data_IF_431334124199
#
_entry.id   IF_431334124199
#
_cell.length_a   1.000
_cell.length_b   1.000
_cell.length_c   1.000
_cell.angle_alpha   90.00
_cell.angle_beta   90.00
_cell.angle_gamma   90.00
#
_symmetry.space_group_name_H-M   'P 1'
#
loop_
_entity.id
_entity.type
_entity.pdbx_description
1 polymer ?
#
# COMPACT_ATOMS: atom_id res chain seq x y z
N UNK A 1 -10.74 -34.83 -10.78
CA UNK A 1 -8.87 -34.45 -11.02
C UNK A 1 -8.96 -33.45 -12.27
N UNK A 2 -8.77 -32.52 -12.17
CA UNK A 2 -8.30 -31.53 -13.86
C UNK A 2 -7.18 -30.68 -13.56
N UNK A 3 -6.43 -30.71 -14.59
CA UNK A 3 -5.24 -30.68 -14.96
C UNK A 3 -4.47 -29.75 -14.99
N UNK A 4 -3.20 -29.31 -14.80
CA UNK A 4 -1.96 -28.12 -14.37
C UNK A 4 -2.14 -27.78 -15.51
N UNK A 5 -2.13 -26.21 -15.90
CA UNK A 5 -0.95 -25.64 -16.92
C UNK A 5 -0.96 -23.76 -16.00
N UNK A 6 0.16 -23.50 -16.60
CA UNK A 6 1.58 -23.96 -16.28
C UNK A 6 2.72 -23.04 -15.81
N UNK A 7 3.68 -23.59 -15.14
CA UNK A 7 4.89 -22.52 -14.97
C UNK A 7 5.15 -23.20 -13.56
N UNK A 8 6.37 -23.89 -13.25
CA UNK A 8 7.41 -24.29 -12.01
C UNK A 8 7.20 -23.55 -11.03
N UNK A 9 6.05 -24.45 -10.13
CA UNK A 9 6.03 -24.84 -8.93
C UNK A 9 5.27 -23.80 -8.05
N UNK A 10 5.07 -22.48 -8.01
CA UNK A 10 4.85 -21.47 -7.57
C UNK A 10 3.33 -21.42 -7.90
N UNK A 11 3.01 -21.28 -6.41
CA UNK A 11 1.17 -21.12 -5.87
C UNK A 11 0.97 -19.82 -6.14
N UNK A 12 -0.47 -19.49 -6.55
CA UNK A 12 -0.82 -17.71 -6.77
C UNK A 12 -0.20 -17.07 -5.57
N UNK A 13 -0.55 -17.88 -4.30
CA UNK A 13 -0.28 -17.15 -2.82
C UNK A 13 1.43 -16.77 -2.46
N UNK A 14 2.33 -17.78 -3.60
CA UNK A 14 3.36 -17.42 -3.39
C UNK A 14 3.87 -16.45 -4.03
N UNK A 15 3.67 -16.19 -5.43
CA UNK A 15 3.83 -15.02 -6.20
C UNK A 15 3.99 -13.85 -5.22
N UNK A 16 2.27 -13.73 -5.02
CA UNK A 16 2.02 -12.27 -4.27
C UNK A 16 2.25 -12.31 -3.32
N UNK A 17 3.27 -13.54 -2.41
CA UNK A 17 3.99 -13.12 -1.64
C UNK A 17 5.44 -12.70 -1.51
N UNK A 18 6.30 -13.50 -2.44
CA UNK A 18 7.28 -12.73 -2.95
C UNK A 18 7.19 -10.98 -3.44
N UNK A 19 6.33 -10.82 -4.23
CA UNK A 19 5.72 -9.77 -5.01
C UNK A 19 5.48 -8.34 -3.92
N UNK A 20 4.86 -8.96 -2.62
CA UNK A 20 4.70 -8.11 -1.37
C UNK A 20 6.17 -7.75 -0.40
N UNK A 21 6.98 -8.96 -0.37
CA UNK A 21 7.89 -9.05 0.01
C UNK A 21 9.12 -7.89 -0.61
N UNK A 22 9.06 -8.01 -1.95
CA UNK A 22 10.27 -6.77 -2.68
C UNK A 22 9.06 -5.66 -2.58
N UNK A 23 8.02 -5.58 -2.72
CA UNK A 23 6.89 -4.44 -2.98
C UNK A 23 6.34 -4.03 -1.76
N UNK A 24 7.04 -3.92 -0.58
CA UNK A 24 6.56 -3.64 0.64
C UNK A 24 4.74 -2.56 0.34
N UNK A 25 5.28 -1.44 0.13
CA UNK A 25 4.40 -0.20 -0.34
C UNK A 25 2.79 -0.76 -0.99
N UNK A 26 3.08 -1.88 -1.91
CA UNK A 26 1.75 -2.53 -2.38
C UNK A 26 0.84 -3.13 -1.25
N UNK A 27 1.41 -3.07 0.09
CA UNK A 27 0.65 -3.32 1.27
C UNK A 27 -0.38 -2.61 1.77
N UNK A 28 0.14 -1.35 1.26
CA UNK A 28 -0.73 -0.20 1.70
C UNK A 28 -2.08 0.22 1.08
N UNK A 29 -1.19 0.57 -0.42
CA UNK A 29 -2.33 1.13 -1.29
C UNK A 29 -4.12 0.50 -1.60
N UNK A 30 -4.95 1.06 -1.27
CA UNK A 30 -6.57 0.52 -1.76
C UNK A 30 -6.50 0.13 -2.77
N UNK A 31 -6.35 0.50 -4.31
CA UNK A 31 -6.02 -0.46 -5.43
C UNK A 31 -5.58 -1.46 -5.56
N UNK A 32 -5.84 -2.59 -5.64
CA UNK A 32 -5.17 -3.60 -6.32
C UNK A 32 -4.70 -3.68 -8.36
N UNK A 33 -5.15 -2.93 -8.92
CA UNK A 33 -5.07 -2.89 -10.41
C UNK A 33 -3.55 -3.11 -10.82
N UNK A 34 -3.03 -2.33 -10.10
CA UNK A 34 -1.41 -1.96 -10.70
C UNK A 34 -0.93 -3.85 -10.17
N UNK A 35 -1.45 -4.37 -9.85
CA UNK A 35 -0.88 -6.06 -9.19
C UNK A 35 -1.17 -6.68 -9.47
N UNK A 36 -2.87 -6.72 -9.80
CA UNK A 36 -3.56 -7.28 -10.72
C UNK A 36 -3.11 -7.23 -12.70
N UNK A 37 -2.60 -6.14 -12.70
CA UNK A 37 -1.81 -6.20 -14.41
C UNK A 37 -0.50 -6.72 -13.87
N UNK A 38 0.47 -6.58 -12.98
CA UNK A 38 1.69 -7.68 -13.25
C UNK A 38 1.23 -8.60 -13.28
N UNK A 39 0.59 -9.49 -12.65
CA UNK A 39 0.47 -10.78 -12.81
C UNK A 39 -0.57 -10.99 -14.51
N UNK A 40 -1.26 -10.70 -15.02
CA UNK A 40 -1.99 -10.66 -16.02
C UNK A 40 -0.07 -10.27 -17.26
N UNK A 41 0.68 -9.68 -16.88
CA UNK A 41 2.19 -9.31 -17.84
C UNK A 41 2.53 -10.81 -17.48
N UNK A 42 3.00 -11.01 -16.48
CA UNK A 42 3.54 -12.73 -16.39
C UNK A 42 3.15 -13.90 -16.33
N UNK A 43 1.88 -13.60 -16.38
CA UNK A 43 0.64 -14.85 -16.82
C UNK A 43 0.33 -14.74 -18.46
N UNK A 44 1.09 -14.55 -19.56
CA UNK A 44 0.03 -13.79 -20.56
C UNK A 44 -0.86 -15.23 -21.44
N UNK A 45 -1.16 -16.14 -20.51
CA UNK A 45 -1.93 -17.33 -20.79
C UNK A 45 -3.62 -16.83 -20.71
N UNK A 46 -3.57 -15.98 -19.84
CA UNK A 46 -5.35 -14.62 -19.48
C UNK A 46 -5.33 -13.82 -19.87
N UNK A 47 -6.61 -13.78 -20.54
CA UNK A 47 -7.08 -12.41 -20.71
C UNK A 47 -7.69 -11.60 -19.99
N UNK A 48 -8.13 -12.19 -18.75
CA UNK A 48 -8.74 -11.63 -17.51
C UNK A 48 -8.21 -12.22 -16.17
N UNK A 49 -7.99 -11.28 -15.13
CA UNK A 49 -7.72 -12.31 -13.80
C UNK A 49 -8.70 -13.05 -13.27
N UNK A 50 -8.42 -13.87 -13.05
CA UNK A 50 -9.56 -15.06 -12.81
C UNK A 50 -9.76 -14.43 -11.37
N UNK A 51 -11.31 -15.23 -10.54
CA UNK A 51 -11.80 -14.90 -9.04
C UNK A 51 -10.86 -15.15 -7.85
N UNK A 52 -10.76 -16.54 -8.26
CA UNK A 52 -9.66 -17.21 -7.22
C UNK A 52 -8.26 -16.45 -7.12
N UNK A 53 -7.87 -15.95 -8.17
CA UNK A 53 -6.61 -15.01 -8.72
C UNK A 53 -6.64 -13.74 -7.47
N UNK A 54 -7.62 -13.37 -7.59
CA UNK A 54 -7.90 -11.59 -7.03
C UNK A 54 -8.13 -11.93 -5.89
N UNK A 55 -9.21 -13.41 -5.02
CA UNK A 55 -9.39 -13.67 -4.00
C UNK A 55 -8.07 -14.28 -2.89
N UNK A 56 -7.02 -14.90 -3.47
CA UNK A 56 -5.50 -15.45 -3.20
C UNK A 56 -5.04 -14.27 -2.69
N UNK A 57 -4.90 -13.55 -4.25
CA UNK A 57 -4.30 -12.07 -3.66
C UNK A 57 -4.86 -10.73 -2.10
N UNK A 58 -5.87 -10.92 -2.18
CA UNK A 58 -6.78 -10.22 -1.07
C UNK A 58 -6.41 -11.33 0.28
N UNK A 59 -6.55 -12.45 0.33
CA UNK A 59 -5.84 -13.14 1.56
C UNK A 59 -4.43 -12.80 1.86
N UNK A 60 -3.83 -13.12 1.13
CA UNK A 60 -2.18 -12.49 0.92
C UNK A 60 -1.96 -11.49 1.80
N UNK A 61 -2.36 -10.45 0.97
CA UNK A 61 -2.80 -8.73 1.67
C UNK A 61 -2.98 -8.71 2.76
N UNK A 62 -4.08 -9.51 3.09
CA UNK A 62 -4.59 -9.24 4.33
C UNK A 62 -3.57 -10.25 5.27
N UNK A 63 -3.09 -10.84 5.75
CA UNK A 63 -2.01 -11.84 5.84
C UNK A 63 -0.98 -11.12 6.36
N UNK A 64 -0.45 -10.43 5.41
CA UNK A 64 0.66 -9.53 5.36
C UNK A 64 0.54 -8.37 6.08
N UNK A 65 -0.60 -7.56 6.08
CA UNK A 65 -1.06 -7.00 6.60
C UNK A 65 -0.88 -6.87 8.12
N UNK A 66 -1.85 -8.07 8.79
CA UNK A 66 -1.76 -8.63 10.37
C UNK A 66 -0.39 -8.84 10.77
N UNK A 67 -0.04 -9.55 9.93
CA UNK A 67 1.89 -9.96 10.43
C UNK A 67 2.50 -8.49 10.95
N UNK A 68 2.57 -7.69 9.91
CA UNK A 68 3.65 -5.77 9.79
C UNK A 68 2.33 -5.65 11.12
N UNK A 69 1.50 -5.93 11.67
CA UNK A 69 0.43 -4.79 13.12
C UNK A 69 1.41 -5.80 14.23
N UNK A 70 0.93 -6.89 13.95
CA UNK A 70 1.60 -7.43 15.20
C UNK A 70 3.15 -7.65 15.72
N UNK A 71 3.57 -7.48 14.47
CA UNK A 71 5.53 -6.31 14.58
C UNK A 71 5.99 -5.75 15.25
N UNK A 72 4.92 -4.25 14.75
CA UNK A 72 5.15 -3.37 15.03
C UNK A 72 4.40 -3.09 16.56
N UNK A 73 3.06 -3.77 16.83
CA UNK A 73 2.76 -3.64 18.46
C UNK A 73 4.11 -4.59 19.34
N UNK A 74 4.37 -5.71 18.80
CA UNK A 74 5.68 -6.28 19.59
C UNK A 74 6.97 -5.36 20.16
N UNK A 75 7.73 -4.38 18.59
CA UNK A 75 8.22 -3.44 18.61
C UNK A 75 8.29 -2.35 19.75
N UNK A 76 6.82 -1.88 19.59
CA UNK A 76 6.43 -1.40 20.95
C UNK A 76 6.07 -1.71 22.21
N UNK A 77 5.62 -2.38 22.35
CA UNK A 77 6.08 -3.13 23.63
C UNK A 77 7.42 -3.86 24.16
N UNK A 78 8.24 -3.42 23.13
CA UNK A 78 9.55 -3.90 23.72
C UNK A 78 10.64 -2.26 23.49
N UNK A 79 10.04 -1.21 23.20
CA UNK A 79 10.39 -0.47 23.24
C UNK A 79 10.05 0.74 24.99
N UNK A 80 8.93 0.36 24.87
CA UNK A 80 8.35 0.87 26.58
C UNK A 80 9.20 0.07 27.66
N UNK A 81 9.30 -1.35 27.36
CA UNK A 81 10.16 -1.81 28.15
C UNK A 81 11.22 -1.71 28.43
N UNK A 82 12.22 -1.48 27.82
CA UNK A 82 13.16 -0.17 27.57
C UNK A 82 13.44 1.30 28.47
N UNK A 83 12.01 1.80 28.98
CA UNK A 83 11.70 3.50 29.05
C UNK A 83 11.99 4.20 28.29
N UNK A 84 12.15 4.04 26.41
CA UNK A 84 11.93 5.22 25.96
C UNK A 84 10.34 5.58 25.37
N UNK A 85 10.25 6.79 25.22
CA UNK A 85 8.77 6.89 25.26
C UNK A 85 8.93 6.99 23.24
N UNK A 86 8.05 6.71 22.78
CA UNK A 86 7.75 6.59 21.57
C UNK A 86 6.86 7.92 21.27
N UNK A 87 7.19 8.88 20.77
CA UNK A 87 6.57 10.17 20.76
C UNK A 87 5.49 9.54 19.41
N UNK A 88 4.52 9.11 20.30
CA UNK A 88 3.41 9.55 18.84
C UNK A 88 2.52 10.85 18.37
N UNK A 89 2.46 10.90 17.40
CA UNK A 89 2.19 12.35 16.96
C UNK A 89 0.59 12.26 16.96
N UNK A 90 -0.31 12.96 17.32
CA UNK A 90 -1.54 13.04 17.40
C UNK A 90 -2.74 12.80 16.24
N UNK A 91 -3.35 12.00 16.16
CA UNK A 91 -4.24 11.96 15.16
C UNK A 91 -4.68 13.37 14.46
N UNK A 92 -5.33 14.44 15.23
CA UNK A 92 -6.11 15.25 15.03
C UNK A 92 -5.14 16.22 14.77
N UNK A 93 -3.74 16.35 14.76
CA UNK A 93 -2.58 17.28 14.46
C UNK A 93 -2.14 17.04 12.86
N UNK A 94 -2.26 15.56 12.36
CA UNK A 94 -2.48 15.14 11.55
C UNK A 94 -3.20 15.61 9.89
N UNK A 95 -4.34 15.26 10.72
CA UNK A 95 -5.84 15.80 10.20
C UNK A 95 -5.73 17.49 9.63
N UNK A 96 -5.68 18.03 10.68
CA UNK A 96 -5.30 19.25 10.34
C UNK A 96 -3.73 19.52 9.13
N UNK A 97 -3.11 19.00 9.05
CA UNK A 97 -2.21 18.81 7.94
C UNK A 97 -2.50 18.42 7.03
N UNK A 98 -3.11 17.49 6.90
CA UNK A 98 -3.69 17.25 5.71
C UNK A 98 -4.81 17.70 4.66
N UNK A 99 -5.69 18.53 5.59
CA UNK A 99 -6.81 19.40 5.30
C UNK A 99 -5.33 20.85 5.11
N UNK A 100 -4.78 21.49 5.30
CA UNK A 100 -4.05 22.54 5.02
C UNK A 100 -2.83 21.61 3.63
N UNK A 101 -2.85 20.88 3.58
CA UNK A 101 -2.24 20.07 2.24
C UNK A 101 -3.36 19.93 0.95
N UNK A 102 -4.60 19.59 0.96
CA UNK A 102 -5.04 19.97 0.33
C UNK A 102 -5.90 21.35 0.26
N UNK A 103 -5.84 22.61 0.75
CA UNK A 103 -5.99 23.69 0.67
C UNK A 103 -4.95 23.67 -0.30
N UNK A 104 -3.68 24.16 -0.14
CA UNK A 104 -2.49 24.07 -1.20
C UNK A 104 -2.76 23.36 -2.35
N UNK A 105 -2.70 22.08 -2.40
CA UNK A 105 -3.30 20.97 -3.83
C UNK A 105 -4.47 21.85 -4.54
N UNK A 106 -5.83 22.73 -3.89
CA UNK A 106 -6.46 23.48 -4.79
C UNK A 106 -6.15 24.81 -5.17
N UNK A 107 -5.50 25.66 -4.20
CA UNK A 107 -4.67 26.70 -4.75
C UNK A 107 -3.50 26.70 -6.01
N UNK A 108 -2.51 25.86 -5.98
CA UNK A 108 -1.83 25.31 -6.82
C UNK A 108 -2.54 24.95 -8.46
N UNK A 109 -3.77 24.07 -8.47
CA UNK A 109 -4.68 24.01 -9.69
C UNK A 109 -5.29 24.70 -10.14
N UNK A 110 -5.61 25.85 -9.20
CA UNK A 110 -6.41 27.07 -9.51
C UNK A 110 -5.26 27.73 -10.33
N UNK A 111 -4.30 28.35 -10.13
CA UNK A 111 -2.94 28.97 -10.35
C UNK A 111 -2.76 28.71 -12.13
N UNK A 112 -1.63 27.70 -11.68
CA UNK A 112 -1.75 27.17 -13.27
C UNK A 112 -1.28 25.71 -12.99
N UNK A 113 -1.95 24.86 -13.76
CA UNK A 113 -1.91 23.09 -13.57
C UNK A 113 -0.76 22.37 -13.77
N UNK A 114 -0.21 23.46 -15.57
CA UNK A 114 0.91 22.98 -16.45
C UNK A 114 2.22 23.34 -15.58
N UNK A 115 2.28 24.20 -15.55
CA UNK A 115 3.56 25.34 -14.88
C UNK A 115 3.93 24.61 -13.26
N UNK A 116 2.66 24.16 -12.96
CA UNK A 116 3.01 23.88 -11.17
C UNK A 116 2.97 22.12 -10.83
N UNK A 117 2.96 21.44 -12.18
CA UNK A 117 2.75 20.21 -12.22
C UNK A 117 3.56 19.33 -11.46
N UNK A 118 4.62 19.95 -11.12
CA UNK A 118 6.28 19.07 -10.33
C UNK A 118 5.32 19.27 -8.64
N UNK A 119 4.77 20.95 -8.56
CA UNK A 119 4.42 20.94 -6.89
C UNK A 119 3.73 20.22 -7.30
N UNK A 120 2.75 20.02 -7.24
CA UNK A 120 0.87 19.34 -7.47
C UNK A 120 1.48 17.72 -7.05
N UNK A 121 2.64 17.01 -8.03
CA UNK A 121 3.01 16.00 -7.55
C UNK A 121 3.39 15.67 -6.19
N UNK A 122 4.51 16.66 -5.40
CA UNK A 122 4.60 16.54 -4.17
C UNK A 122 4.03 16.86 -3.20
N UNK A 123 2.80 17.47 -3.25
CA UNK A 123 1.94 18.26 -2.47
C UNK A 123 0.86 16.45 -2.46
N UNK A 124 0.59 15.79 -3.28
CA UNK A 124 0.24 14.37 -3.24
C UNK A 124 0.41 13.47 -2.69
N UNK A 125 2.23 13.92 -2.75
CA UNK A 125 2.69 12.73 -1.84
C UNK A 125 2.91 12.55 -0.73
N UNK A 126 2.87 14.03 -0.36
CA UNK A 126 2.87 14.20 0.96
C UNK A 126 1.23 14.08 1.78
N UNK A 127 0.29 14.29 0.94
CA UNK A 127 -1.17 14.24 1.43
C UNK A 127 -1.09 12.81 2.05
N UNK A 128 -0.25 11.95 0.82
CA UNK A 128 -0.41 10.66 0.70
C UNK A 128 0.09 9.74 2.00
N UNK A 129 1.44 10.50 2.33
CA UNK A 129 1.90 9.85 3.42
C UNK A 129 1.27 10.62 5.10
N UNK A 130 1.20 11.84 5.05
CA UNK A 130 -0.29 12.01 6.08
C UNK A 130 -0.78 11.38 6.61
N UNK A 131 -1.62 10.49 5.37
CA UNK A 131 -2.56 9.53 5.37
C UNK A 131 -2.35 8.21 6.02
N UNK A 132 -0.78 7.88 5.42
CA UNK A 132 0.10 6.92 5.54
C UNK A 132 0.23 6.88 7.29
N UNK A 133 0.42 8.18 7.79
CA UNK A 133 0.94 8.28 9.40
C UNK A 133 -0.22 8.03 9.80
N UNK A 134 -1.67 8.85 9.42
CA UNK A 134 -2.54 8.76 10.39
C UNK A 134 -3.38 6.92 10.27
N UNK A 135 -2.81 6.18 9.68
CA UNK A 135 -3.30 4.73 9.62
C UNK A 135 -4.71 4.31 8.68
N UNK A 136 -5.21 5.35 7.83
CA UNK A 136 -6.55 5.16 7.16
C UNK A 136 -6.44 4.23 5.67
#
# INVERSE_FOLDING_TARGET
>A
MAKKAGGQGESIGGYFRKLFVDNPKLLRTRSNSHVLGRWLEDHPGHREVPLNVKQNMANVKSVMRKKRRKRRALADQKLEAQGMQVKRIPSKGLEALEERIDDCLTQAKNLDRETLAHVINHLRTARNQVVFIQGQ
#
